data_IF_645713465724
#
_entry.id   IF_645713465724
#
_cell.length_a   1.000
_cell.length_b   1.000
_cell.length_c   1.000
_cell.angle_alpha   90.00
_cell.angle_beta   90.00
_cell.angle_gamma   90.00
#
_symmetry.space_group_name_H-M   'P 1'
#
loop_
_entity.id
_entity.type
_entity.pdbx_description
1 polymer ?
#
# COMPACT_ATOMS: atom_id res chain seq x y z
N UNK A 1 -16.07 -12.59 12.12
CA UNK A 1 -15.02 -12.17 11.85
C UNK A 1 -14.38 -12.44 11.26
N UNK A 2 -13.64 -13.67 11.85
CA UNK A 2 -11.99 -14.48 11.03
C UNK A 2 -12.37 -14.86 9.23
N UNK A 3 -13.80 -15.25 8.85
CA UNK A 3 -13.86 -15.52 7.46
C UNK A 3 -13.12 -13.95 6.73
N UNK A 4 -14.10 -12.71 7.37
CA UNK A 4 -14.18 -11.68 6.69
C UNK A 4 -12.49 -11.44 6.69
N UNK A 5 -12.07 -11.19 7.86
CA UNK A 5 -10.69 -10.63 8.48
C UNK A 5 -9.46 -12.05 7.05
N UNK A 6 -9.89 -13.31 7.38
CA UNK A 6 -8.77 -14.12 6.10
C UNK A 6 -9.38 -13.47 4.70
N UNK A 7 -10.23 -13.59 4.43
CA UNK A 7 -10.45 -12.98 2.95
C UNK A 7 -9.65 -11.57 2.67
N UNK A 8 -9.76 -10.81 4.05
CA UNK A 8 -9.28 -9.30 3.61
C UNK A 8 -7.52 -9.73 3.75
N UNK A 9 -7.15 -10.61 4.69
CA UNK A 9 -5.33 -10.91 4.56
C UNK A 9 -5.19 -11.71 2.65
N UNK A 10 -5.79 -12.62 2.32
CA UNK A 10 -5.68 -13.18 0.95
C UNK A 10 -5.58 -12.19 0.14
N UNK A 11 -6.62 -11.02 -0.14
CA UNK A 11 -6.50 -9.92 -0.91
C UNK A 11 -5.09 -9.15 -0.55
N UNK A 12 -4.80 -8.56 0.29
CA UNK A 12 -3.48 -7.98 0.96
C UNK A 12 -2.35 -9.27 0.23
N UNK A 13 -2.19 -10.14 0.69
CA UNK A 13 -0.90 -10.93 0.32
C UNK A 13 -1.07 -11.30 -1.19
N UNK A 14 -2.20 -10.99 -1.86
CA UNK A 14 -2.17 -11.12 -3.64
C UNK A 14 -1.38 -9.94 -3.88
N UNK A 15 -2.06 -8.69 -3.64
CA UNK A 15 -1.28 -7.57 -4.23
C UNK A 15 -0.06 -7.59 -3.70
N UNK A 16 0.72 -7.27 -2.60
CA UNK A 16 2.01 -7.58 -1.94
C UNK A 16 2.63 -8.96 -3.00
N UNK A 17 2.43 -9.77 -3.31
CA UNK A 17 3.18 -10.70 -4.21
C UNK A 17 3.15 -10.25 -5.41
N UNK A 18 1.89 -10.12 -6.28
CA UNK A 18 1.59 -9.57 -7.86
C UNK A 18 2.61 -8.25 -7.59
N UNK A 19 3.20 -7.51 -7.18
CA UNK A 19 3.83 -6.06 -6.83
C UNK A 19 4.96 -6.35 -6.95
N UNK A 20 5.37 -7.46 -6.22
CA UNK A 20 6.77 -8.21 -5.88
C UNK A 20 7.31 -8.99 -7.30
N UNK A 21 6.26 -9.70 -7.68
CA UNK A 21 6.84 -10.17 -9.09
C UNK A 21 6.69 -9.13 -10.27
N UNK A 22 6.14 -8.15 -10.25
CA UNK A 22 6.41 -7.16 -11.12
C UNK A 22 7.49 -6.86 -11.35
N UNK A 23 7.66 -6.40 -9.75
CA UNK A 23 9.49 -5.53 -9.77
C UNK A 23 10.36 -6.49 -10.09
N UNK A 24 10.40 -7.72 -9.69
CA UNK A 24 11.57 -9.10 -10.05
C UNK A 24 11.73 -8.88 -11.24
N UNK A 25 10.54 -8.70 -12.64
CA UNK A 25 10.47 -9.23 -13.87
C UNK A 25 10.60 -8.02 -14.37
N UNK A 26 9.87 -7.05 -14.42
CA UNK A 26 10.22 -5.21 -15.00
C UNK A 26 11.23 -4.94 -14.45
N UNK A 27 11.38 -4.44 -13.01
CA UNK A 27 12.16 -3.54 -12.82
C UNK A 27 13.77 -4.02 -12.63
N UNK A 28 14.18 -5.15 -13.01
CA UNK A 28 15.45 -5.55 -13.01
C UNK A 28 15.99 -5.73 -11.60
N UNK A 29 15.35 -5.98 -10.51
CA UNK A 29 15.52 -6.13 -9.48
C UNK A 29 17.16 -6.79 -8.69
N UNK A 30 17.38 -7.65 -10.07
CA UNK A 30 18.53 -7.77 -9.65
C UNK A 30 20.32 -7.19 -10.45
N UNK A 31 19.79 -6.06 -10.99
CA UNK A 31 20.96 -5.45 -11.72
C UNK A 31 20.61 -4.09 -10.44
N UNK A 32 20.12 -4.05 -9.51
CA UNK A 32 20.23 -2.99 -8.99
C UNK A 32 20.94 -2.14 -7.98
N UNK A 33 21.37 -1.58 -8.89
CA UNK A 33 22.72 -0.55 -8.30
C UNK A 33 21.98 0.16 -6.90
N UNK A 34 22.79 0.00 -5.43
CA UNK A 34 21.93 1.29 -4.97
C UNK A 34 22.85 2.45 -4.50
N UNK A 35 23.38 3.08 -5.46
CA UNK A 35 23.63 4.02 -6.18
C UNK A 35 22.13 4.95 -6.09
N UNK A 36 22.18 6.13 -5.40
CA UNK A 36 20.98 7.08 -6.01
C UNK A 36 21.65 7.95 -7.02
N UNK A 37 20.43 7.86 -7.71
CA UNK A 37 20.40 9.02 -9.24
C UNK A 37 20.88 10.33 -8.61
N UNK A 38 21.23 11.00 -9.12
CA UNK A 38 21.36 12.83 -9.21
C UNK A 38 20.14 12.87 -9.04
N UNK A 39 19.73 14.06 -8.48
CA UNK A 39 18.75 15.02 -7.89
C UNK A 39 18.65 16.15 -9.00
N UNK A 40 17.29 16.56 -9.73
CA UNK A 40 17.23 17.58 -10.37
C UNK A 40 15.67 17.69 -10.91
N UNK A 41 15.52 18.96 -11.08
CA UNK A 41 14.28 19.52 -11.25
C UNK A 41 12.97 18.28 -11.96
N UNK A 42 14.17 17.42 -12.79
CA UNK A 42 13.06 16.70 -13.83
C UNK A 42 12.95 15.18 -13.02
N UNK A 43 13.37 14.97 -12.05
CA UNK A 43 13.20 13.97 -11.35
C UNK A 43 12.72 14.07 -9.86
N UNK A 44 13.06 14.87 -9.31
CA UNK A 44 12.26 15.08 -8.17
C UNK A 44 11.16 14.45 -7.61
N UNK A 45 10.26 13.85 -8.31
CA UNK A 45 9.00 14.14 -8.20
C UNK A 45 8.62 12.40 -7.94
N UNK A 46 9.77 11.97 -8.77
CA UNK A 46 9.80 10.42 -8.24
C UNK A 46 10.16 10.34 -6.54
N UNK A 47 10.84 10.93 -6.34
CA UNK A 47 11.29 10.64 -4.56
C UNK A 47 10.11 10.90 -4.05
N UNK A 48 9.28 11.74 -4.46
CA UNK A 48 7.69 12.74 -3.78
C UNK A 48 6.84 11.64 -3.83
N UNK A 49 6.94 10.61 -4.66
CA UNK A 49 6.05 9.79 -4.86
C UNK A 49 5.34 9.12 -3.41
N UNK A 50 6.65 8.41 -3.10
CA UNK A 50 6.40 7.46 -1.59
C UNK A 50 5.96 8.05 -0.68
N UNK A 51 6.14 9.63 -0.36
CA UNK A 51 5.82 10.48 0.65
C UNK A 51 3.98 10.82 0.25
N UNK A 52 3.86 11.15 -1.24
CA UNK A 52 2.47 10.99 -1.41
C UNK A 52 1.75 10.47 -1.08
N UNK A 53 2.46 9.04 -1.43
CA UNK A 53 1.20 8.22 -1.87
C UNK A 53 1.35 7.31 0.01
N UNK A 54 2.26 8.24 0.93
CA UNK A 54 1.77 7.64 2.54
C UNK A 54 0.88 8.62 2.59
N UNK A 55 0.79 9.81 2.86
CA UNK A 55 -0.25 10.60 2.96
C UNK A 55 -1.53 10.58 2.57
N UNK A 56 -1.77 9.84 1.20
CA UNK A 56 -2.72 9.94 0.41
C UNK A 56 -3.41 8.75 0.91
N UNK A 57 -2.99 7.60 0.79
CA UNK A 57 -3.46 6.25 1.39
C UNK A 57 -3.92 6.34 2.99
N UNK A 58 -3.25 7.13 3.88
CA UNK A 58 -3.80 7.11 5.24
C UNK A 58 -4.45 8.17 4.94
N UNK A 59 -4.80 9.15 4.46
CA UNK A 59 -5.95 10.11 4.53
C UNK A 59 -7.11 9.36 3.95
N UNK A 60 -7.30 8.48 2.74
CA UNK A 60 -7.76 7.99 2.22
C UNK A 60 -8.99 6.85 2.94
N UNK A 61 -7.41 6.01 3.27
CA UNK A 61 -8.22 4.88 4.81
C UNK A 61 -8.95 5.64 5.89
N UNK A 62 -8.90 6.61 6.36
CA UNK A 62 -9.06 7.14 7.80
C UNK A 62 -10.38 8.20 7.35
N UNK A 63 -10.66 8.23 6.12
CA UNK A 63 -12.08 8.94 5.71
C UNK A 63 -13.05 7.96 5.49
N UNK A 64 -12.45 6.81 5.06
CA UNK A 64 -13.65 5.66 4.70
C UNK A 64 -13.91 5.13 6.03
N UNK A 65 -13.06 4.77 7.10
CA UNK A 65 -13.47 4.57 8.22
C UNK A 65 -14.20 5.20 9.46
N UNK A 66 -14.51 6.60 8.66
CA UNK A 66 -15.85 7.31 9.12
C UNK A 66 -16.81 6.73 8.39
N UNK A 67 -17.45 5.78 7.63
CA UNK A 67 -18.40 5.54 7.27
C UNK A 67 -18.85 4.16 8.39
N UNK A 68 -18.34 3.89 9.35
CA UNK A 68 -18.43 3.22 10.39
C UNK A 68 -19.11 3.24 11.41
N UNK A 69 -20.63 2.23 11.90
CA UNK A 69 -21.45 2.87 13.00
C UNK A 69 -20.85 2.07 13.85
N UNK A 70 -20.48 3.34 14.53
CA UNK A 70 -19.94 3.01 16.13
C UNK A 70 -20.96 2.53 16.79
N UNK A 71 -22.20 1.98 16.86
CA UNK A 71 -23.39 1.44 17.52
C UNK A 71 -23.57 0.09 17.63
N UNK A 72 -22.63 -0.34 16.17
CA UNK A 72 -22.80 -1.89 15.73
C UNK A 72 -21.95 -2.69 15.97
N UNK A 73 -21.67 -4.01 16.40
CA UNK A 73 -20.99 -5.08 16.26
C UNK A 73 -19.45 -4.42 15.51
N UNK A 74 -18.29 -5.18 15.80
CA UNK A 74 -17.29 -4.59 15.24
C UNK A 74 -17.54 -5.82 13.58
N UNK A 75 -18.13 -6.72 13.78
CA UNK A 75 -18.04 -7.86 12.41
C UNK A 75 -19.22 -7.01 11.19
N UNK A 76 -20.18 -5.99 11.77
CA UNK A 76 -21.25 -5.42 11.00
C UNK A 76 -19.96 -4.21 10.10
N UNK A 77 -19.01 -3.94 10.41
CA UNK A 77 -18.08 -2.90 9.83
C UNK A 77 -17.04 -3.64 9.45
N UNK A 78 -16.40 -4.44 9.24
CA UNK A 78 -15.54 -5.57 8.78
C UNK A 78 -15.72 -5.01 7.62
N UNK A 79 -16.79 -4.71 6.59
CA UNK A 79 -17.13 -4.68 5.04
C UNK A 79 -16.47 -3.02 4.72
N UNK A 80 -17.13 -2.10 5.71
CA UNK A 80 -16.13 -0.51 5.44
C UNK A 80 -14.58 -0.68 5.31
N UNK A 81 -13.69 -1.93 6.71
CA UNK A 81 -12.90 -1.58 7.17
C UNK A 81 -12.02 -2.89 5.71
N UNK A 82 -12.62 -4.00 5.12
CA UNK A 82 -12.27 -4.16 3.98
C UNK A 82 -11.84 -2.98 2.57
N UNK A 83 -13.33 -2.17 2.47
CA UNK A 83 -13.23 -1.58 1.43
C UNK A 83 -11.93 0.02 1.55
N UNK A 84 -12.32 0.32 3.06
CA UNK A 84 -11.11 1.05 3.23
C UNK A 84 -9.85 0.74 2.87
N UNK A 85 -9.12 -0.89 3.57
CA UNK A 85 -7.64 -1.05 3.54
C UNK A 85 -7.38 -1.03 2.11
N UNK A 86 -8.42 -2.10 1.35
CA UNK A 86 -8.53 -2.11 -0.35
C UNK A 86 -7.92 -0.86 -1.38
N UNK A 87 -8.61 0.06 -0.95
CA UNK A 87 -8.34 1.55 -1.53
C UNK A 87 -6.87 1.81 -0.69
N UNK A 88 -6.45 1.85 0.41
CA UNK A 88 -5.20 2.06 0.95
C UNK A 88 -4.29 1.72 0.20
N UNK A 89 -4.43 0.37 -0.17
CA UNK A 89 -3.25 -0.53 -0.78
C UNK A 89 -3.62 -0.44 -2.00
N UNK A 90 -4.32 -0.19 -2.89
CA UNK A 90 -4.37 0.28 -4.27
C UNK A 90 -3.37 1.33 -4.78
N UNK A 91 -3.73 2.58 -3.23
CA UNK A 91 -3.02 4.03 -3.71
C UNK A 91 -1.60 3.63 -3.66
N UNK A 92 -1.16 2.65 -3.09
CA UNK A 92 0.51 2.39 -2.55
C UNK A 92 0.67 1.37 -3.44
N UNK A 93 -0.07 0.56 -3.85
CA UNK A 93 0.44 -0.42 -5.40
C UNK A 93 0.54 0.52 -6.48
N UNK A 94 -0.67 1.29 -6.70
CA UNK A 94 -0.65 2.21 -8.01
C UNK A 94 0.33 3.43 -7.82
N UNK A 95 1.39 3.48 -6.65
CA UNK A 95 2.44 4.26 -6.84
C UNK A 95 3.70 4.02 -7.17
N UNK A 96 3.82 2.71 -6.45
CA UNK A 96 5.46 1.62 -7.21
C UNK A 96 4.92 1.41 -8.48
N UNK A 97 3.60 0.52 -8.95
CA UNK A 97 4.08 0.32 -10.31
C UNK A 97 4.11 2.06 -10.96
N UNK A 98 3.91 2.74 -11.14
CA UNK A 98 4.19 4.01 -11.08
C UNK A 98 5.43 4.29 -11.46
N UNK A 99 6.26 4.32 -10.56
CA UNK A 99 7.75 4.26 -10.56
C UNK A 99 8.21 3.57 -11.07
N UNK A 100 7.69 1.99 -11.24
CA UNK A 100 8.85 0.79 -11.90
C UNK A 100 8.30 0.96 -13.35
N UNK A 101 6.90 1.48 -14.18
CA UNK A 101 7.27 2.11 -15.39
C UNK A 101 7.43 3.23 -16.02
N UNK A 102 7.83 4.24 -14.58
CA UNK A 102 8.30 5.63 -15.61
C UNK A 102 9.44 5.58 -15.83
N UNK A 103 10.22 5.11 -14.49
CA UNK A 103 11.30 5.16 -14.43
C UNK A 103 12.19 4.41 -13.39
N UNK A 104 13.24 3.34 -14.01
CA UNK A 104 13.69 2.32 -13.33
C UNK A 104 14.54 3.11 -12.54
N UNK A 105 15.55 4.04 -12.32
CA UNK A 105 16.67 4.69 -11.79
C UNK A 105 15.81 4.63 -10.16
N UNK A 106 14.29 4.95 -10.38
CA UNK A 106 14.15 5.34 -8.82
C UNK A 106 13.52 3.90 -8.48
N UNK A 107 13.46 2.96 -8.65
CA UNK A 107 12.67 1.58 -8.34
C UNK A 107 12.91 1.46 -6.87
N UNK A 108 14.51 1.79 -6.19
CA UNK A 108 14.21 1.48 -5.15
C UNK A 108 12.95 2.35 -3.87
N UNK A 109 12.69 3.68 -4.32
CA UNK A 109 11.75 4.35 -4.05
C UNK A 109 10.36 3.28 -3.92
N UNK A 110 10.04 2.55 -5.00
CA UNK A 110 8.92 1.75 -5.50
C UNK A 110 8.98 0.68 -3.88
N UNK A 111 10.62 0.16 -3.99
CA UNK A 111 10.47 -0.99 -2.81
C UNK A 111 10.09 -0.52 -1.58
N UNK A 112 10.74 0.67 -1.15
CA UNK A 112 10.39 1.57 0.04
C UNK A 112 8.61 1.28 0.58
N UNK A 113 7.81 1.86 -0.63
CA UNK A 113 6.13 1.20 -0.78
C UNK A 113 6.21 0.27 -0.46
N UNK A 114 6.93 -0.76 -1.23
CA UNK A 114 6.49 -1.98 -1.23
C UNK A 114 6.42 -2.65 0.69
N UNK A 115 7.73 -2.26 1.15
CA UNK A 115 8.17 -2.56 2.67
C UNK A 115 7.25 -2.06 3.36
N UNK A 116 6.53 -1.05 3.15
CA UNK A 116 5.39 -0.18 3.82
C UNK A 116 4.26 -0.92 3.47
N UNK A 117 3.83 -1.45 1.80
CA UNK A 117 2.23 -2.27 2.14
C UNK A 117 2.48 -3.33 3.08
N UNK A 118 3.93 -4.39 2.94
CA UNK A 118 3.86 -5.17 3.68
C UNK A 118 3.74 -5.11 5.19
N UNK A 119 3.96 -4.11 5.76
CA UNK A 119 3.95 -3.62 7.19
C UNK A 119 2.65 -3.54 7.52
N UNK A 120 1.41 -3.10 6.64
CA UNK A 120 0.05 -2.61 7.23
C UNK A 120 -0.63 -3.80 6.90
N UNK A 121 0.26 -4.77 6.93
CA UNK A 121 -0.89 -6.29 6.53
C UNK A 121 -2.14 -6.48 7.75
N UNK A 122 -3.33 -6.45 7.23
CA UNK A 122 -4.50 -6.72 8.14
C UNK A 122 -4.10 -7.80 9.45
N UNK A 123 -4.50 -7.59 10.92
CA UNK A 123 -4.79 -8.37 12.18
C UNK A 123 -5.94 -7.91 12.68
N UNK A 124 -6.15 -8.70 13.64
CA UNK A 124 -7.30 -8.59 14.58
C UNK A 124 -7.23 -7.51 15.49
N UNK A 125 -6.07 -7.22 15.86
CA UNK A 125 -5.32 -5.88 16.82
C UNK A 125 -5.67 -4.60 16.00
N UNK A 126 -5.50 -4.79 14.89
CA UNK A 126 -5.58 -3.55 13.89
C UNK A 126 -6.56 -3.11 13.40
N UNK A 127 -7.92 -4.32 13.02
CA UNK A 127 -9.07 -3.72 12.81
C UNK A 127 -9.82 -3.76 14.50
N UNK A 128 -9.32 -4.25 15.14
CA UNK A 128 -9.82 -3.18 16.61
C UNK A 128 -9.69 -1.70 16.70
N UNK A 129 -8.30 -1.71 16.65
CA UNK A 129 -7.50 -0.50 16.71
C UNK A 129 -8.16 0.50 15.98
N UNK A 130 -8.77 0.10 14.72
CA UNK A 130 -9.05 1.23 13.43
C UNK A 130 -10.35 1.39 13.93
N UNK A 131 -11.42 0.75 13.55
CA UNK A 131 -12.78 0.76 14.16
C UNK A 131 -13.47 1.14 15.28
N UNK A 132 -12.77 1.17 16.16
CA UNK A 132 -13.07 1.51 18.15
C UNK A 132 -12.43 3.45 17.60
#
# INVERSE_FOLDING_TARGET
MEEKLKVTKMIHIALCSGLVIAYIFIGDVTSISFNMPALSQSNIIYVLIPIIAYIFSNFMFKTQLKAADKTLKLEANMAVYQTASIVRWAILEGAAFLILLLNKDFVLFGILIILYLALIHPTEDRVKTDLT
#
